data_IF_074676734032
#
_entry.id   IF_074676734032
#
_cell.length_a   1.000
_cell.length_b   1.000
_cell.length_c   1.000
_cell.angle_alpha   90.00
_cell.angle_beta   90.00
_cell.angle_gamma   90.00
#
_symmetry.space_group_name_H-M   'P 1'
#
loop_
_entity.id
_entity.type
_entity.pdbx_description
1 polymer ?
#
# COMPACT_ATOMS: atom_id res chain seq x y z
N UNK A 1 45.41 -0.89 112.75
CA UNK A 1 46.38 0.22 112.56
C UNK A 1 47.37 0.06 111.48
N UNK A 2 47.62 0.55 110.66
CA UNK A 2 48.80 0.85 110.02
C UNK A 2 48.82 -0.51 108.75
N UNK A 3 49.66 0.38 107.61
CA UNK A 3 49.47 1.06 106.65
C UNK A 3 49.66 0.67 105.42
N UNK A 4 49.37 1.81 104.33
CA UNK A 4 49.18 1.72 103.25
C UNK A 4 50.77 1.74 102.04
N UNK A 5 50.77 1.29 100.55
CA UNK A 5 51.23 1.58 99.86
C UNK A 5 52.27 0.71 99.45
N UNK A 6 52.38 -0.70 98.65
CA UNK A 6 53.56 -0.57 97.38
C UNK A 6 52.74 -1.65 95.80
N UNK A 7 52.92 -0.52 95.11
CA UNK A 7 54.32 -0.71 94.05
C UNK A 7 53.89 -2.42 93.81
N UNK A 8 53.77 -2.37 92.02
CA UNK A 8 54.31 -1.84 91.02
C UNK A 8 53.09 -2.49 89.88
N UNK A 9 52.45 -1.94 88.95
CA UNK A 9 52.19 -2.61 87.62
C UNK A 9 53.45 -2.68 86.86
N UNK A 10 54.56 -3.55 86.24
CA UNK A 10 54.93 -4.05 85.52
C UNK A 10 54.51 -3.50 83.70
N UNK A 11 54.16 -2.40 83.65
CA UNK A 11 53.92 -1.70 82.56
C UNK A 11 55.24 -2.45 81.58
N UNK A 12 54.99 -3.44 80.91
CA UNK A 12 56.01 -4.02 79.88
C UNK A 12 55.39 -4.61 78.31
N UNK A 13 56.36 -4.06 77.31
CA UNK A 13 56.21 -4.31 75.87
C UNK A 13 55.29 -3.83 75.28
N UNK A 14 55.32 -2.55 74.34
CA UNK A 14 54.69 -2.45 73.00
C UNK A 14 56.09 -1.72 72.21
N UNK A 15 57.15 -1.89 72.78
CA UNK A 15 58.67 -1.00 72.13
C UNK A 15 59.12 -2.07 71.57
N UNK A 16 59.54 -3.90 71.97
CA UNK A 16 60.33 -4.28 71.81
C UNK A 16 59.33 -5.44 70.33
N UNK A 17 58.10 -4.98 70.25
CA UNK A 17 57.53 -5.48 69.17
C UNK A 17 57.72 -5.34 67.89
N UNK A 18 58.30 -3.77 67.72
CA UNK A 18 58.46 -2.90 66.25
C UNK A 18 59.94 -3.53 65.85
N UNK A 19 60.77 -3.42 66.73
CA UNK A 19 62.29 -4.21 66.47
C UNK A 19 62.42 -5.67 65.58
N UNK A 20 61.65 -6.32 66.67
CA UNK A 20 61.34 -8.25 66.22
C UNK A 20 60.80 -8.33 64.94
N UNK A 21 59.75 -7.54 64.76
CA UNK A 21 59.28 -7.73 63.48
C UNK A 21 59.87 -7.08 62.27
N UNK A 22 60.61 -5.84 62.69
CA UNK A 22 61.85 -5.31 61.64
C UNK A 22 63.10 -6.62 61.36
N UNK A 23 63.79 -7.14 63.21
CA UNK A 23 64.42 -8.01 62.49
C UNK A 23 64.04 -9.58 62.05
N UNK A 24 62.67 -9.89 62.15
CA UNK A 24 62.39 -10.91 61.54
C UNK A 24 62.64 -10.71 59.81
N UNK A 25 61.79 -9.89 59.42
CA UNK A 25 61.96 -9.05 57.99
C UNK A 25 63.59 -9.05 57.74
N UNK A 26 64.10 -8.44 57.97
CA UNK A 26 65.61 -8.37 57.63
C UNK A 26 66.18 -9.27 57.51
N UNK A 27 65.99 -10.64 58.35
CA UNK A 27 66.18 -12.28 58.12
C UNK A 27 65.96 -12.57 56.85
N UNK A 28 64.65 -12.49 56.49
CA UNK A 28 63.96 -12.95 55.66
C UNK A 28 63.50 -12.70 54.23
N UNK A 29 64.50 -10.98 54.77
CA UNK A 29 64.52 -9.80 53.38
C UNK A 29 64.21 -10.86 51.40
N UNK A 30 64.96 -11.68 51.56
CA UNK A 30 65.38 -12.58 50.29
C UNK A 30 63.75 -13.25 49.76
N UNK A 31 63.27 -14.26 50.91
CA UNK A 31 61.66 -14.44 50.56
C UNK A 31 60.85 -13.51 50.50
N UNK A 32 60.82 -12.04 50.91
CA UNK A 32 60.09 -11.21 50.60
C UNK A 32 60.18 -10.99 49.48
N UNK A 33 61.71 -10.48 49.17
CA UNK A 33 61.68 -9.99 47.87
C UNK A 33 61.43 -11.03 46.81
N UNK A 34 61.28 -12.28 46.84
CA UNK A 34 61.30 -13.40 45.85
C UNK A 34 59.80 -13.28 45.74
N UNK A 35 58.65 -13.55 46.71
CA UNK A 35 57.60 -13.35 46.65
C UNK A 35 57.00 -11.93 45.94
N UNK A 36 57.42 -11.15 46.40
CA UNK A 36 56.69 -9.82 45.41
C UNK A 36 57.65 -9.74 43.98
N UNK A 37 58.46 -10.07 43.47
CA UNK A 37 58.70 -10.19 42.39
C UNK A 37 58.41 -11.22 41.79
N UNK A 38 57.33 -12.25 42.19
CA UNK A 38 56.80 -13.51 41.69
C UNK A 38 55.75 -12.92 41.74
N UNK A 39 55.13 -12.14 42.66
CA UNK A 39 53.69 -11.58 42.39
C UNK A 39 53.73 -10.63 41.21
N UNK A 40 54.63 -9.84 41.01
CA UNK A 40 54.69 -8.90 39.79
C UNK A 40 54.63 -9.81 38.63
N UNK A 41 55.47 -10.91 38.24
CA UNK A 41 56.07 -11.65 37.18
C UNK A 41 54.60 -11.80 36.76
N UNK A 42 53.64 -12.43 38.00
CA UNK A 42 52.67 -13.28 37.70
C UNK A 42 51.77 -12.10 37.57
N UNK A 43 51.16 -10.77 37.90
CA UNK A 43 50.56 -9.76 37.30
C UNK A 43 50.72 -9.48 35.73
N UNK A 44 52.26 -9.08 35.54
CA UNK A 44 53.27 -9.08 34.43
C UNK A 44 52.01 -9.81 33.42
N UNK A 45 52.64 -11.41 33.44
CA UNK A 45 51.90 -12.66 32.88
C UNK A 45 50.26 -12.19 32.11
N UNK A 46 49.78 -12.45 33.37
CA UNK A 46 48.30 -11.98 33.52
C UNK A 46 48.09 -10.48 32.22
N UNK A 47 48.25 -9.44 32.61
CA UNK A 47 48.42 -8.55 32.20
C UNK A 47 48.48 -8.82 30.34
N UNK A 48 49.42 -9.79 29.81
CA UNK A 48 49.53 -9.72 28.70
C UNK A 48 49.07 -11.35 27.98
N UNK A 49 48.27 -11.54 29.19
CA UNK A 49 47.39 -13.11 28.45
C UNK A 49 45.77 -12.78 28.34
N UNK A 50 45.49 -11.29 29.19
CA UNK A 50 44.33 -11.14 28.71
C UNK A 50 44.16 -9.65 28.53
N UNK A 51 44.39 -9.53 27.19
CA UNK A 51 44.39 -8.50 26.19
C UNK A 51 42.70 -7.66 26.66
N UNK A 52 42.53 -6.24 26.49
CA UNK A 52 41.35 -5.60 26.84
C UNK A 52 40.23 -5.66 25.57
N UNK A 53 39.36 -6.35 25.69
CA UNK A 53 38.39 -6.82 24.81
C UNK A 53 37.44 -5.08 24.50
N UNK A 54 37.53 -5.33 23.28
CA UNK A 54 35.97 -3.35 23.12
C UNK A 54 34.51 -3.93 22.21
N UNK A 55 33.77 -3.54 23.11
CA UNK A 55 32.64 -4.03 22.23
C UNK A 55 31.79 -2.60 21.69
N UNK A 56 31.41 -3.00 20.52
CA UNK A 56 30.20 -2.01 20.12
C UNK A 56 29.08 -2.56 19.99
N UNK A 57 27.95 -1.76 20.51
CA UNK A 57 26.83 -2.11 20.49
C UNK A 57 25.20 -1.09 19.46
N UNK A 58 24.88 -1.68 19.19
CA UNK A 58 23.77 -1.40 18.27
C UNK A 58 21.83 -2.30 18.91
N UNK A 59 21.04 -1.01 19.11
CA UNK A 59 19.88 -1.54 19.04
C UNK A 59 18.42 -1.16 18.22
N UNK A 60 18.40 -2.37 17.78
CA UNK A 60 17.41 -2.10 15.89
C UNK A 60 16.05 -2.32 16.63
N UNK A 61 14.84 -2.09 16.62
CA UNK A 61 13.55 -1.79 16.50
C UNK A 61 13.09 -2.54 15.12
N UNK A 62 12.57 -3.39 15.38
CA UNK A 62 11.88 -4.39 14.45
C UNK A 62 10.79 -4.07 14.20
N UNK A 63 9.75 -2.94 13.27
CA UNK A 63 8.36 -2.99 13.16
C UNK A 63 7.84 -3.68 12.21
N UNK A 64 7.11 -4.78 13.00
CA UNK A 64 5.97 -5.33 11.66
C UNK A 64 4.74 -4.67 11.63
N UNK A 65 4.50 -4.42 10.28
CA UNK A 65 3.12 -4.43 9.72
C UNK A 65 2.89 -5.55 9.89
N UNK A 66 1.67 -6.21 10.10
CA UNK A 66 1.14 -7.66 10.06
C UNK A 66 0.23 -7.38 8.88
N UNK A 67 0.63 -7.60 7.59
CA UNK A 67 -0.29 -7.69 6.59
C UNK A 67 -1.27 -8.88 7.00
N UNK A 68 -2.34 -9.05 7.20
CA UNK A 68 -2.92 -9.62 7.38
C UNK A 68 -3.54 -10.27 5.58
N UNK A 69 -2.53 -11.42 5.01
CA UNK A 69 -3.29 -12.11 4.29
C UNK A 69 -4.78 -12.61 4.62
N UNK A 70 -5.87 -11.99 4.11
CA UNK A 70 -7.20 -12.18 4.65
C UNK A 70 -7.56 -14.09 4.06
N UNK A 71 -6.97 -14.37 4.70
CA UNK A 71 -7.36 -16.24 3.60
C UNK A 71 -6.91 -16.79 5.26
N UNK A 72 -7.67 -16.52 5.82
CA UNK A 72 -8.59 -17.89 7.35
C UNK A 72 -9.48 -17.80 7.68
N UNK A 73 -10.36 -18.51 7.41
CA UNK A 73 -11.82 -18.36 7.83
C UNK A 73 -12.27 -18.09 8.83
N UNK A 74 -13.17 -17.01 9.19
CA UNK A 74 -13.89 -16.39 10.42
C UNK A 74 -14.32 -17.67 11.18
N UNK A 75 -13.01 -17.91 12.00
CA UNK A 75 -13.48 -18.48 13.25
C UNK A 75 -13.35 -17.44 14.88
N UNK A 76 -14.07 -16.61 15.02
CA UNK A 76 -13.51 -15.82 15.91
C UNK A 76 -13.48 -15.46 17.33
N UNK A 77 -13.59 -17.03 17.81
CA UNK A 77 -13.97 -17.60 18.85
C UNK A 77 -12.44 -18.06 19.66
N UNK A 78 -11.92 -17.52 20.21
CA UNK A 78 -11.03 -18.20 21.30
C UNK A 78 -9.37 -18.10 20.77
N UNK A 79 -8.32 -17.18 20.91
CA UNK A 79 -7.29 -16.65 21.12
C UNK A 79 -6.15 -15.46 21.06
N UNK A 80 -6.54 -14.78 22.09
CA UNK A 80 -5.11 -13.83 22.48
C UNK A 80 -3.84 -14.18 22.44
N UNK A 81 -3.31 -15.29 22.52
CA UNK A 81 -2.22 -16.20 22.85
C UNK A 81 -1.12 -16.27 21.72
N UNK A 82 -1.78 -15.84 20.13
CA UNK A 82 -0.85 -16.58 19.07
C UNK A 82 -0.36 -15.17 18.39
N UNK A 83 -0.22 -14.28 19.02
CA UNK A 83 0.16 -12.72 18.35
C UNK A 83 2.13 -12.56 18.90
N UNK A 84 2.02 -13.23 20.06
CA UNK A 84 3.37 -13.34 20.90
C UNK A 84 4.31 -14.31 20.39
N UNK A 85 3.75 -15.51 19.69
CA UNK A 85 4.37 -16.57 19.11
C UNK A 85 4.67 -15.84 17.50
N UNK A 86 3.98 -15.64 16.86
CA UNK A 86 4.20 -14.84 15.59
C UNK A 86 5.41 -13.88 15.06
N UNK A 87 5.28 -13.13 16.34
CA UNK A 87 6.50 -12.12 16.56
C UNK A 87 7.76 -12.60 16.82
N UNK A 88 7.72 -13.34 18.00
CA UNK A 88 9.17 -14.13 18.42
C UNK A 88 9.56 -15.11 17.87
N UNK A 89 8.82 -15.80 16.08
CA UNK A 89 9.25 -16.54 15.34
C UNK A 89 9.87 -15.40 13.91
N UNK A 90 9.46 -13.83 13.73
CA UNK A 90 10.54 -13.38 13.12
C UNK A 90 11.17 -12.69 13.44
N UNK A 91 11.50 -12.75 14.64
CA UNK A 91 12.61 -12.11 14.86
C UNK A 91 13.56 -12.93 15.72
N UNK A 92 13.32 -14.37 15.62
CA UNK A 92 14.02 -15.12 15.66
C UNK A 92 15.00 -15.51 14.24
N UNK A 93 14.24 -15.54 13.13
CA UNK A 93 14.16 -15.40 11.43
C UNK A 93 15.30 -14.40 11.45
N UNK A 94 15.29 -12.96 12.08
CA UNK A 94 16.21 -11.68 11.79
C UNK A 94 17.24 -11.88 12.30
N UNK A 95 17.66 -12.73 13.66
CA UNK A 95 18.61 -12.98 14.22
C UNK A 95 19.33 -14.15 13.44
N UNK A 96 18.48 -15.08 12.90
CA UNK A 96 19.19 -16.15 12.32
C UNK A 96 20.32 -14.92 11.14
N UNK A 97 19.33 -13.80 10.25
CA UNK A 97 19.76 -13.23 8.98
C UNK A 97 21.06 -12.65 9.34
N UNK A 98 20.97 -12.07 10.67
CA UNK A 98 22.09 -11.07 11.27
C UNK A 98 23.22 -11.98 11.54
N UNK A 99 22.87 -13.14 11.84
CA UNK A 99 24.43 -13.88 12.13
C UNK A 99 24.46 -15.23 11.09
N UNK A 100 23.90 -14.90 10.02
CA UNK A 100 24.12 -15.40 8.75
C UNK A 100 25.28 -15.17 8.81
N UNK A 101 26.30 -16.38 7.92
CA UNK A 101 27.44 -16.75 7.00
C UNK A 101 27.49 -15.33 5.91
N UNK A 102 26.56 -15.73 5.18
CA UNK A 102 26.56 -14.62 4.08
C UNK A 102 26.65 -13.07 4.28
N UNK A 103 26.02 -12.94 5.33
CA UNK A 103 26.35 -11.31 5.66
C UNK A 103 27.73 -10.60 6.47
N UNK A 104 28.39 -11.73 6.98
CA UNK A 104 29.45 -11.55 7.41
C UNK A 104 30.55 -11.96 6.53
N UNK A 105 30.20 -12.91 5.43
CA UNK A 105 31.07 -12.26 4.13
C UNK A 105 31.34 -11.36 3.18
N UNK A 106 30.12 -10.56 3.07
CA UNK A 106 30.10 -9.56 2.82
C UNK A 106 30.47 -8.42 3.29
N UNK A 107 30.43 -8.28 4.51
CA UNK A 107 31.22 -7.16 5.73
C UNK A 107 32.78 -7.38 5.48
N UNK A 108 33.34 -8.69 5.30
CA UNK A 108 34.60 -8.99 4.95
C UNK A 108 35.19 -8.92 3.74
N UNK A 109 34.29 -8.97 2.43
CA UNK A 109 34.52 -8.56 1.65
C UNK A 109 34.58 -6.40 1.27
N UNK A 110 33.43 -6.23 2.00
CA UNK A 110 33.95 -4.85 1.78
C UNK A 110 34.93 -3.78 3.09
N UNK A 111 35.41 -4.16 3.88
CA UNK A 111 36.18 -3.87 4.80
C UNK A 111 37.56 -4.39 4.40
N UNK A 112 37.62 -5.63 4.17
CA UNK A 112 38.48 -6.42 3.97
C UNK A 112 39.69 -7.17 4.50
N UNK A 113 40.12 -8.00 4.38
CA UNK A 113 40.65 -8.97 5.14
C UNK A 113 42.17 -8.18 5.57
N UNK A 114 42.95 -8.04 5.27
CA UNK A 114 43.88 -6.94 5.78
C UNK A 114 43.59 -5.83 6.73
N UNK A 115 42.48 -5.06 7.04
CA UNK A 115 41.84 -4.39 7.78
C UNK A 115 41.59 -4.89 9.10
N UNK A 116 40.80 -6.12 8.84
CA UNK A 116 40.64 -6.95 10.19
C UNK A 116 41.80 -7.62 10.73
N UNK A 117 42.77 -7.75 9.81
CA UNK A 117 43.94 -8.24 10.30
C UNK A 117 44.00 -9.89 9.97
N UNK A 118 43.12 -10.47 9.45
CA UNK A 118 42.70 -11.64 8.83
C UNK A 118 43.63 -12.43 7.37
N UNK A 119 44.26 -13.51 7.13
CA UNK A 119 44.37 -14.26 6.08
C UNK A 119 43.77 -14.04 5.02
N UNK A 120 42.78 -14.29 5.17
CA UNK A 120 41.43 -14.25 3.93
C UNK A 120 40.55 -13.54 4.19
N UNK A 121 39.56 -13.88 3.60
CA UNK A 121 38.48 -12.98 3.58
C UNK A 121 37.12 -14.02 4.14
N UNK A 122 37.36 -15.30 4.14
CA UNK A 122 36.74 -15.81 4.34
C UNK A 122 36.97 -16.35 6.15
N UNK A 123 38.16 -16.41 6.51
CA UNK A 123 38.57 -15.86 7.96
C UNK A 123 38.27 -14.79 8.67
N UNK A 124 38.19 -13.76 7.26
CA UNK A 124 37.41 -12.40 8.28
C UNK A 124 36.24 -12.73 8.66
N UNK A 125 35.14 -13.23 8.01
CA UNK A 125 33.95 -13.73 8.12
C UNK A 125 34.05 -14.29 9.77
N UNK A 126 34.41 -15.70 9.70
CA UNK A 126 34.64 -16.51 10.71
C UNK A 126 35.36 -15.40 11.96
N UNK A 127 36.00 -14.62 11.85
CA UNK A 127 36.40 -13.77 13.33
C UNK A 127 35.25 -12.57 13.36
N UNK A 128 34.78 -12.44 12.41
CA UNK A 128 33.55 -11.36 12.37
C UNK A 128 32.00 -12.09 13.26
N UNK A 129 31.89 -13.30 12.78
CA UNK A 129 31.05 -14.64 13.50
C UNK A 129 31.00 -14.48 14.93
N UNK A 130 32.55 -15.33 15.41
CA UNK A 130 33.08 -15.64 16.64
C UNK A 130 32.96 -14.28 17.38
N UNK A 131 32.90 -12.86 17.34
CA UNK A 131 32.81 -11.69 18.01
C UNK A 131 31.45 -11.33 18.07
N UNK A 132 30.68 -11.80 17.36
CA UNK A 132 29.10 -11.23 17.43
C UNK A 132 28.24 -12.05 18.17
N UNK A 133 27.16 -11.00 18.87
CA UNK A 133 26.66 -11.44 20.05
C UNK A 133 25.52 -10.68 19.13
N UNK A 134 24.14 -11.71 19.33
CA UNK A 134 22.94 -11.26 18.32
C UNK A 134 21.93 -11.61 19.56
N UNK A 135 20.92 -10.58 20.05
CA UNK A 135 20.03 -11.28 21.04
C UNK A 135 18.80 -10.81 21.22
N UNK A 136 18.01 -10.90 21.29
CA UNK A 136 16.38 -10.73 21.42
C UNK A 136 15.60 -10.93 22.74
N UNK A 137 15.17 -9.89 23.22
CA UNK A 137 14.27 -10.29 24.50
C UNK A 137 13.06 -10.52 24.34
N UNK A 138 12.60 -12.10 24.90
CA UNK A 138 11.10 -12.60 24.38
C UNK A 138 10.07 -11.20 24.81
N UNK A 139 9.42 -11.32 23.70
CA UNK A 139 8.19 -10.06 23.76
C UNK A 139 8.76 -9.09 23.60
N UNK A 140 9.90 -8.28 23.28
CA UNK A 140 10.34 -7.37 22.76
C UNK A 140 10.45 -7.22 21.35
N UNK A 141 9.81 -6.29 20.54
CA UNK A 141 10.43 -5.61 19.21
C UNK A 141 11.85 -5.14 19.12
N UNK A 142 12.90 -5.27 20.05
CA UNK A 142 14.25 -4.95 19.58
C UNK A 142 15.31 -5.95 19.85
N UNK A 143 16.08 -5.98 18.97
CA UNK A 143 17.33 -7.01 18.61
C UNK A 143 18.53 -6.14 18.78
N UNK A 144 19.03 -6.60 20.08
CA UNK A 144 20.21 -6.25 20.34
C UNK A 144 21.84 -6.78 19.79
N UNK A 145 22.24 -5.96 18.97
CA UNK A 145 23.61 -6.64 18.57
C UNK A 145 25.33 -5.58 18.77
N UNK A 146 25.34 -6.53 19.50
CA UNK A 146 26.91 -6.26 19.62
C UNK A 146 27.66 -6.85 19.38
N UNK A 147 29.36 -6.42 18.91
CA UNK A 147 30.48 -6.74 18.46
C UNK A 147 31.39 -6.49 19.40
N UNK A 148 32.62 -7.79 19.20
CA UNK A 148 33.47 -7.89 20.52
C UNK A 148 34.56 -7.62 19.42
N UNK A 149 35.69 -6.84 19.86
CA UNK A 149 36.65 -7.15 19.12
C UNK A 149 38.15 -6.52 19.85
N UNK A 150 39.51 -6.84 19.75
CA UNK A 150 41.01 -6.53 20.69
C UNK A 150 41.05 -5.17 20.10
N UNK A 151 40.83 -4.54 18.85
CA UNK A 151 41.10 -3.36 18.40
C UNK A 151 39.80 -2.19 18.41
N UNK A 152 40.15 -1.25 19.36
CA UNK A 152 38.84 -0.36 19.90
C UNK A 152 38.05 0.50 17.83
N UNK A 153 39.10 0.40 17.00
CA UNK A 153 38.56 1.18 15.57
C UNK A 153 37.91 0.09 14.78
N UNK A 154 38.36 -1.44 15.14
CA UNK A 154 37.67 -2.26 14.28
C UNK A 154 36.10 -2.40 14.79
N UNK A 155 35.62 -2.50 16.34
CA UNK A 155 34.26 -2.96 16.53
C UNK A 155 33.15 -1.94 15.96
N UNK A 156 33.42 -0.52 16.25
CA UNK A 156 32.74 -0.47 15.71
C UNK A 156 32.43 -0.47 13.81
N UNK A 157 33.90 0.03 13.09
CA UNK A 157 33.60 -0.47 11.61
C UNK A 157 32.81 -1.17 10.98
N UNK A 158 32.86 -2.37 11.87
CA UNK A 158 32.43 -3.68 11.69
C UNK A 158 31.42 -4.09 11.68
N UNK A 159 30.57 -3.22 13.13
CA UNK A 159 29.32 -3.31 13.51
C UNK A 159 28.27 -2.12 12.15
N UNK A 160 28.89 -1.16 11.90
CA UNK A 160 28.66 -0.06 11.07
C UNK A 160 28.28 -1.25 9.44
N UNK A 161 28.86 -1.47 9.59
CA UNK A 161 29.16 -1.96 8.10
C UNK A 161 27.98 -3.46 8.03
N UNK A 162 28.11 -4.14 8.80
CA UNK A 162 26.88 -5.53 8.90
C UNK A 162 25.87 -4.92 8.80
N UNK A 163 25.36 -3.55 10.12
CA UNK A 163 24.04 -3.02 9.96
C UNK A 163 23.73 -2.60 8.80
N UNK A 164 24.90 -2.03 7.80
CA UNK A 164 24.55 -1.17 6.77
C UNK A 164 23.76 -1.93 5.45
N UNK A 165 24.51 -3.42 5.64
CA UNK A 165 24.29 -4.80 4.92
C UNK A 165 22.82 -5.10 5.19
N UNK A 166 22.95 -5.20 6.41
CA UNK A 166 21.64 -5.92 7.28
C UNK A 166 20.49 -4.98 6.46
N UNK A 167 20.29 -3.56 6.41
CA UNK A 167 19.48 -3.24 6.11
C UNK A 167 18.88 -3.13 4.48
N UNK A 168 20.18 -3.16 4.30
CA UNK A 168 19.64 -3.23 2.25
C UNK A 168 18.95 -4.69 2.17
N UNK A 169 19.51 -5.97 2.76
CA UNK A 169 19.04 -7.44 2.87
C UNK A 169 17.60 -7.36 3.10
N UNK A 170 17.27 -6.48 4.03
CA UNK A 170 16.17 -6.79 4.54
C UNK A 170 14.94 -6.03 4.19
N UNK A 171 15.36 -5.19 3.53
CA UNK A 171 14.50 -4.36 2.62
C UNK A 171 14.35 -5.37 1.27
N UNK A 172 15.71 -5.51 0.90
CA UNK A 172 15.21 -7.05 -0.34
C UNK A 172 13.75 -7.83 -0.25
N UNK A 173 13.89 -8.86 0.88
CA UNK A 173 13.00 -9.66 1.55
C UNK A 173 12.28 -9.32 1.57
N UNK A 174 11.80 -8.32 2.44
CA UNK A 174 10.64 -7.88 3.01
C UNK A 174 9.82 -6.30 1.83
N UNK A 175 10.69 -6.29 1.43
CA UNK A 175 10.05 -4.92 0.24
C UNK A 175 9.39 -6.05 -1.23
N UNK A 176 9.69 -7.06 -1.91
CA UNK A 176 9.46 -7.57 -2.91
C UNK A 176 8.44 -8.76 -2.70
N UNK A 177 7.88 -9.06 -1.56
CA UNK A 177 6.68 -10.21 -1.55
C UNK A 177 5.28 -9.70 -1.35
N UNK A 178 5.53 -8.38 -0.52
CA UNK A 178 3.81 -8.05 -0.42
C UNK A 178 3.50 -6.93 -1.04
N UNK A 179 4.68 -5.68 -1.83
CA UNK A 179 3.92 -4.90 -1.96
C UNK A 179 3.75 -4.92 -3.35
N UNK A 180 4.35 -5.72 -4.18
CA UNK A 180 3.67 -6.32 -5.87
C UNK A 180 2.47 -6.84 -6.00
N UNK A 181 2.36 -7.74 -5.10
CA UNK A 181 1.08 -8.50 -5.24
C UNK A 181 -0.19 -7.34 -5.12
N UNK A 182 0.01 -6.93 -4.27
CA UNK A 182 -1.00 -5.85 -3.37
C UNK A 182 -1.28 -4.94 -4.79
N UNK A 183 -0.43 -4.12 -4.78
CA UNK A 183 -0.19 -2.94 -6.53
C UNK A 183 -0.88 -3.69 -7.67
N UNK A 184 -0.21 -4.97 -8.18
CA UNK A 184 -0.53 -5.71 -9.43
C UNK A 184 -2.00 -6.79 -8.80
N UNK A 185 -2.83 -6.59 -7.78
CA UNK A 185 -3.96 -6.98 -8.11
C UNK A 185 -5.10 -5.71 -7.80
N UNK A 186 -4.58 -4.83 -7.49
CA UNK A 186 -5.46 -3.56 -7.08
C UNK A 186 -5.55 -2.45 -8.53
N UNK A 187 -4.31 -3.07 -9.17
CA UNK A 187 -4.02 -2.37 -10.78
C UNK A 187 -5.42 -3.73 -11.62
N UNK A 188 -4.81 -4.58 -11.76
CA UNK A 188 -6.44 -5.64 -12.11
C UNK A 188 -7.56 -5.63 -11.96
N UNK A 189 -7.64 -4.97 -10.36
CA UNK A 189 -9.32 -5.21 -10.31
C UNK A 189 -9.83 -3.80 -11.04
N UNK A 190 -8.91 -2.42 -10.77
CA UNK A 190 -9.40 -1.79 -11.69
C UNK A 190 -9.04 -1.49 -13.09
N UNK A 191 -8.61 -2.27 -13.40
CA UNK A 191 -8.72 -2.46 -14.97
C UNK A 191 -9.95 -3.08 -15.07
N UNK A 192 -10.06 -4.35 -14.64
CA UNK A 192 -11.43 -5.05 -14.69
C UNK A 192 -12.42 -4.25 -14.80
N UNK A 193 -12.83 -3.27 -13.73
CA UNK A 193 -14.22 -2.55 -13.19
C UNK A 193 -14.11 -1.33 -14.36
N UNK A 194 -13.08 -1.18 -14.79
CA UNK A 194 -12.88 0.10 -15.73
C UNK A 194 -13.41 -0.27 -17.17
N UNK A 195 -12.85 -1.68 -17.43
CA UNK A 195 -13.30 -2.31 -19.08
C UNK A 195 -14.92 -2.62 -18.52
N UNK A 196 -15.21 -3.53 -17.46
CA UNK A 196 -17.17 -3.51 -16.99
C UNK A 196 -17.55 -2.47 -17.13
N UNK A 197 -17.12 -0.90 -16.67
CA UNK A 197 -17.57 0.45 -16.80
C UNK A 197 -18.13 0.49 -18.50
N UNK A 198 -16.86 0.50 -19.35
CA UNK A 198 -16.51 0.79 -20.99
C UNK A 198 -17.74 0.07 -21.77
N UNK A 199 -17.45 -1.25 -21.23
CA UNK A 199 -18.72 -1.95 -22.02
C UNK A 199 -19.95 -2.17 -21.41
N UNK A 200 -20.77 -1.57 -20.42
CA UNK A 200 -21.69 -1.23 -19.70
C UNK A 200 -22.15 -0.32 -20.47
N UNK A 201 -21.03 1.22 -20.22
CA UNK A 201 -21.35 2.10 -21.19
C UNK A 201 -21.59 2.00 -22.73
N UNK A 202 -21.03 1.44 -23.36
CA UNK A 202 -20.64 1.03 -25.12
C UNK A 202 -22.17 0.55 -25.33
N UNK A 203 -22.60 -0.19 -24.05
CA UNK A 203 -23.74 -1.41 -24.39
C UNK A 203 -25.18 -0.10 -24.28
N UNK A 204 -24.95 0.36 -23.48
CA UNK A 204 -26.28 1.90 -23.36
C UNK A 204 -26.37 2.47 -24.66
N UNK A 205 -24.80 3.09 -24.90
CA UNK A 205 -25.12 3.84 -26.10
C UNK A 205 -25.20 3.23 -27.51
N UNK A 206 -24.86 1.68 -27.95
CA UNK A 206 -25.65 1.21 -28.83
C UNK A 206 -26.95 1.29 -28.93
N UNK A 207 -27.32 1.06 -27.46
CA UNK A 207 -29.18 0.49 -27.41
C UNK A 207 -29.95 1.75 -28.00
N UNK A 208 -29.20 3.17 -27.68
CA UNK A 208 -29.71 4.13 -27.82
C UNK A 208 -29.56 5.11 -28.94
N UNK A 209 -28.44 4.13 -30.34
CA UNK A 209 -28.08 4.27 -31.13
C UNK A 209 -27.57 6.02 -31.83
N UNK A 210 -27.01 6.55 -30.60
CA UNK A 210 -26.21 7.50 -30.28
C UNK A 210 -24.86 7.26 -30.18
N UNK A 211 -23.96 7.77 -31.11
CA UNK A 211 -22.74 7.30 -31.51
C UNK A 211 -22.02 8.08 -31.37
N UNK A 212 -22.72 9.48 -30.76
CA UNK A 212 -21.98 10.85 -30.63
C UNK A 212 -22.74 11.87 -29.34
N UNK A 213 -21.79 12.09 -28.37
CA UNK A 213 -22.60 12.76 -27.75
C UNK A 213 -23.85 12.96 -27.08
N UNK A 214 -24.71 12.34 -25.57
CA UNK A 214 -25.59 12.83 -25.42
C UNK A 214 -26.29 14.11 -25.27
N UNK A 215 -25.56 15.21 -24.89
CA UNK A 215 -25.50 16.67 -25.32
C UNK A 215 -26.07 16.94 -26.96
N UNK A 216 -25.36 16.36 -27.86
CA UNK A 216 -25.58 16.67 -29.52
C UNK A 216 -26.88 15.97 -29.86
N UNK A 217 -26.98 14.73 -29.13
CA UNK A 217 -28.58 13.93 -29.27
C UNK A 217 -29.40 14.32 -28.70
N UNK A 218 -29.53 15.29 -27.97
CA UNK A 218 -30.74 15.72 -27.48
C UNK A 218 -31.00 17.26 -29.09
N UNK A 219 -30.34 18.15 -29.21
CA UNK A 219 -30.50 18.80 -29.73
C UNK A 219 -31.07 18.57 -31.35
N UNK A 220 -30.45 17.29 -31.84
CA UNK A 220 -30.71 16.73 -33.39
C UNK A 220 -32.40 16.33 -32.97
N UNK A 221 -32.62 15.33 -31.88
CA UNK A 221 -34.24 15.72 -31.68
C UNK A 221 -34.38 16.62 -31.77
N UNK A 222 -34.38 17.30 -31.12
CA UNK A 222 -35.39 18.55 -30.95
C UNK A 222 -35.40 19.58 -31.87
N UNK A 223 -34.62 19.37 -33.17
CA UNK A 223 -34.38 20.08 -34.09
C UNK A 223 -35.65 19.54 -34.79
N UNK A 224 -35.37 17.87 -35.29
CA UNK A 224 -36.32 17.13 -36.11
C UNK A 224 -37.53 17.27 -35.33
N UNK A 225 -38.16 17.42 -33.89
CA UNK A 225 -39.20 17.79 -33.49
C UNK A 225 -40.10 18.64 -34.47
N UNK A 226 -38.79 19.91 -34.02
CA UNK A 226 -39.33 21.29 -34.59
C UNK A 226 -39.61 21.47 -36.19
N UNK A 227 -39.09 21.15 -36.97
CA UNK A 227 -39.46 20.33 -38.42
C UNK A 227 -40.79 19.93 -38.72
N UNK A 228 -40.53 18.78 -38.00
CA UNK A 228 -41.71 17.59 -38.53
C UNK A 228 -43.23 18.43 -37.89
N UNK A 229 -42.99 19.16 -36.67
CA UNK A 229 -44.03 20.28 -36.12
C UNK A 229 -44.33 21.29 -36.99
N UNK A 230 -43.21 22.08 -37.90
CA UNK A 230 -43.46 22.91 -38.95
C UNK A 230 -44.24 22.22 -40.12
N UNK A 231 -43.79 20.85 -40.36
CA UNK A 231 -44.28 20.64 -41.49
C UNK A 231 -45.94 19.66 -40.80
N UNK A 232 -46.14 19.47 -40.04
CA UNK A 232 -47.45 19.36 -39.50
C UNK A 232 -48.63 20.63 -39.82
N UNK A 233 -48.16 21.85 -39.28
CA UNK A 233 -48.63 22.78 -39.27
C UNK A 233 -49.15 23.43 -40.54
N UNK A 234 -48.18 22.93 -41.64
CA UNK A 234 -48.27 23.10 -43.11
C UNK A 234 -49.64 22.68 -44.08
N UNK A 235 -49.15 21.10 -43.48
CA UNK A 235 -50.21 20.10 -44.06
C UNK A 235 -51.56 19.85 -43.35
N UNK A 236 -51.52 20.41 -41.98
CA UNK A 236 -53.07 20.81 -41.77
C UNK A 236 -53.95 22.12 -42.35
N UNK A 237 -53.04 23.41 -42.67
CA UNK A 237 -53.29 24.29 -43.39
C UNK A 237 -53.82 23.90 -44.42
N UNK A 238 -53.34 23.05 -45.61
CA UNK A 238 -53.61 22.12 -46.98
C UNK A 238 -54.52 21.42 -47.04
N UNK A 239 -54.82 20.56 -46.13
CA UNK A 239 -56.38 19.79 -45.58
C UNK A 239 -57.07 20.96 -45.45
N UNK A 240 -57.50 22.13 -44.06
CA UNK A 240 -58.35 23.09 -43.96
C UNK A 240 -58.76 24.12 -45.26
N UNK A 241 -57.71 24.30 -46.35
CA UNK A 241 -57.77 24.67 -47.57
C UNK A 241 -58.79 23.98 -48.22
N UNK A 242 -58.21 22.43 -48.74
CA UNK A 242 -58.98 21.67 -49.21
C UNK A 242 -60.64 21.34 -48.71
N UNK A 243 -60.27 20.65 -47.81
CA UNK A 243 -62.05 20.75 -47.08
C UNK A 243 -62.79 22.00 -47.69
N UNK A 244 -62.20 23.06 -47.11
CA UNK A 244 -63.01 24.45 -47.50
C UNK A 244 -63.66 24.94 -49.22
N UNK A 245 -62.76 24.48 -50.05
CA UNK A 245 -63.04 23.83 -51.25
C UNK A 245 -63.76 22.81 -51.83
N UNK A 246 -63.34 21.76 -51.04
CA UNK A 246 -65.25 20.53 -51.31
C UNK A 246 -66.45 21.12 -50.91
N UNK A 247 -66.09 21.92 -49.77
CA UNK A 247 -67.40 22.44 -48.53
C UNK A 247 -68.45 23.23 -50.01
N UNK A 248 -67.51 24.26 -50.57
CA UNK A 248 -67.97 25.45 -51.73
C UNK A 248 -68.23 24.51 -52.75
N UNK A 249 -67.83 23.66 -53.31
CA UNK A 249 -68.18 23.02 -54.01
C UNK A 249 -69.53 21.83 -53.98
N UNK A 250 -69.55 21.77 -52.87
CA UNK A 250 -71.21 20.81 -51.91
C UNK A 250 -71.84 21.84 -52.09
N UNK A 251 -72.07 23.08 -51.65
CA UNK A 251 -72.92 24.05 -51.42
C UNK A 251 -73.64 24.15 -53.20
N UNK A 252 -72.41 24.67 -53.99
CA UNK A 252 -72.75 25.17 -55.27
C UNK A 252 -74.39 24.24 -55.73
N UNK A 253 -73.57 23.01 -55.75
CA UNK A 253 -74.18 21.57 -56.43
C UNK A 253 -75.71 21.86 -55.75
N UNK A 254 -75.94 22.02 -54.49
CA UNK A 254 -77.38 22.02 -54.00
C UNK A 254 -77.98 22.89 -54.16
N UNK A 255 -77.50 24.21 -54.73
CA UNK A 255 -78.28 25.11 -55.34
C UNK A 255 -78.37 25.25 -56.90
N UNK A 256 -78.20 23.88 -57.58
CA UNK A 256 -78.29 23.91 -58.92
C UNK A 256 -78.85 23.58 -59.56
N UNK A 257 -79.92 22.59 -59.02
CA UNK A 257 -80.69 21.59 -58.69
C UNK A 257 -82.09 22.09 -60.18
N UNK A 258 -82.06 23.47 -60.45
CA UNK A 258 -83.12 24.23 -61.40
C UNK A 258 -82.65 24.54 -62.68
N UNK A 259 -81.90 23.23 -63.22
CA UNK A 259 -81.76 23.50 -64.51
C UNK A 259 -80.57 22.34 -65.16
N UNK A 260 -80.82 21.07 -65.83
CA UNK A 260 -80.58 20.53 -67.29
C UNK A 260 -79.54 19.71 -66.99
N UNK A 261 -79.77 18.61 -67.82
CA UNK A 261 -78.97 17.37 -68.40
C UNK A 261 -77.45 18.03 -69.27
N UNK A 262 -76.13 17.79 -68.92
CA UNK A 262 -75.78 17.27 -69.61
C UNK A 262 -73.76 16.83 -69.04
N UNK A 263 -73.22 16.25 -69.34
CA UNK A 263 -71.91 15.82 -69.20
C UNK A 263 -71.18 16.10 -68.51
N UNK A 264 -70.67 14.76 -68.09
CA UNK A 264 -69.05 14.51 -67.27
C UNK A 264 -68.56 15.47 -66.69
N UNK A 265 -68.36 15.22 -65.30
CA UNK A 265 -66.99 15.90 -64.78
C UNK A 265 -66.49 15.29 -63.50
N UNK A 266 -65.59 14.99 -63.76
CA UNK A 266 -64.66 13.47 -62.67
C UNK A 266 -64.16 14.71 -61.35
N UNK A 267 -64.57 15.79 -61.56
CA UNK A 267 -64.00 16.75 -60.99
C UNK A 267 -64.42 17.09 -58.99
N UNK A 268 -65.68 16.10 -59.04
CA UNK A 268 -65.71 15.83 -57.31
C UNK A 268 -65.35 14.75 -56.64
N UNK A 269 -64.72 13.76 -57.02
CA UNK A 269 -64.48 12.46 -56.75
C UNK A 269 -62.75 13.11 -56.74
N UNK A 270 -62.28 13.36 -57.79
CA UNK A 270 -60.48 13.54 -57.75
C UNK A 270 -60.46 14.81 -56.45
N UNK A 271 -61.50 15.66 -55.97
CA UNK A 271 -60.67 16.61 -55.00
C UNK A 271 -61.58 16.24 -53.56
N UNK A 272 -62.57 14.85 -53.60
CA UNK A 272 -62.29 13.97 -52.66
C UNK A 272 -61.10 12.85 -52.21
N UNK A 273 -60.53 12.74 -53.57
CA UNK A 273 -59.38 12.00 -53.22
C UNK A 273 -57.92 12.48 -53.27
N UNK A 274 -57.86 13.74 -53.32
CA UNK A 274 -56.85 14.97 -52.90
C UNK A 274 -56.68 15.22 -51.44
N UNK A 275 -58.42 15.29 -50.54
CA UNK A 275 -58.64 15.24 -49.35
C UNK A 275 -58.28 14.03 -49.17
N UNK A 276 -58.66 13.03 -48.68
CA UNK A 276 -58.19 11.66 -48.19
C UNK A 276 -56.59 11.82 -48.51
N UNK A 277 -56.02 11.90 -49.54
CA UNK A 277 -54.42 12.01 -49.61
C UNK A 277 -53.62 13.06 -48.57
N UNK A 278 -54.24 14.55 -49.11
CA UNK A 278 -53.75 15.25 -47.66
C UNK A 278 -53.69 15.13 -46.28
N UNK A 279 -54.94 13.95 -46.06
CA UNK A 279 -55.34 13.70 -44.69
C UNK A 279 -54.41 12.82 -44.30
N UNK A 280 -53.84 11.70 -45.04
CA UNK A 280 -52.63 10.84 -44.60
C UNK A 280 -51.75 11.11 -44.43
N UNK A 281 -51.47 12.27 -45.31
CA UNK A 281 -50.02 13.16 -45.03
C UNK A 281 -50.04 13.12 -43.74
N UNK A 282 -51.21 14.19 -43.20
CA UNK A 282 -51.09 14.52 -41.72
C UNK A 282 -51.14 13.35 -40.79
N UNK A 283 -51.48 12.07 -41.13
CA UNK A 283 -51.82 11.09 -40.10
C UNK A 283 -50.20 10.89 -40.26
N UNK A 284 -49.65 10.77 -41.26
CA UNK A 284 -48.13 9.92 -41.39
C UNK A 284 -47.40 11.00 -40.60
N UNK A 285 -47.36 12.19 -40.59
CA UNK A 285 -46.70 13.26 -39.54
C UNK A 285 -47.12 13.42 -37.92
N UNK A 286 -48.22 12.84 -37.77
CA UNK A 286 -48.35 12.99 -36.46
C UNK A 286 -47.92 11.38 -35.71
N UNK A 287 -48.15 10.51 -36.31
CA UNK A 287 -47.40 8.86 -36.02
C UNK A 287 -45.89 9.42 -36.03
N UNK A 288 -45.23 9.84 -37.22
CA UNK A 288 -44.01 10.17 -36.88
C UNK A 288 -43.41 10.99 -35.60
N UNK A 289 -44.31 12.05 -35.62
CA UNK A 289 -44.22 12.83 -34.39
C UNK A 289 -44.70 11.72 -33.08
N UNK A 290 -45.00 11.18 -32.82
CA UNK A 290 -45.22 9.96 -31.86
C UNK A 290 -44.38 9.12 -31.37
N UNK A 291 -43.66 8.40 -32.69
CA UNK A 291 -42.29 7.81 -32.88
C UNK A 291 -41.51 8.47 -32.10
N UNK A 292 -40.76 10.24 -32.52
CA UNK A 292 -39.68 10.53 -32.18
C UNK A 292 -40.31 11.22 -30.40
N UNK A 293 -41.46 11.36 -30.36
CA UNK A 293 -41.68 11.68 -28.79
C UNK A 293 -41.60 10.22 -27.63
N UNK A 294 -41.99 9.05 -28.51
CA UNK A 294 -41.47 7.43 -27.81
C UNK A 294 -39.64 7.57 -26.97
N UNK A 295 -39.21 7.76 -28.20
CA UNK A 295 -37.42 7.94 -28.58
C UNK A 295 -36.98 8.74 -27.51
N UNK A 296 -37.64 10.19 -27.33
CA UNK A 296 -37.27 11.50 -25.89
C UNK A 296 -37.42 10.66 -24.99
N UNK A 297 -38.95 10.15 -24.98
CA UNK A 297 -39.01 9.52 -23.02
C UNK A 297 -37.95 8.39 -22.81
N UNK A 298 -37.70 7.52 -24.14
CA UNK A 298 -37.11 6.66 -23.68
C UNK A 298 -35.32 6.90 -23.06
N UNK A 299 -34.57 8.15 -24.13
CA UNK A 299 -33.92 8.75 -23.63
C UNK A 299 -33.82 9.63 -22.21
N UNK A 300 -35.05 10.09 -21.69
CA UNK A 300 -34.96 10.94 -20.67
C UNK A 300 -34.78 9.61 -19.32
N UNK A 301 -35.27 8.50 -19.71
CA UNK A 301 -35.29 7.46 -18.65
C UNK A 301 -34.11 6.84 -18.59
N UNK A 302 -33.18 6.65 -19.78
CA UNK A 302 -31.55 5.93 -19.43
C UNK A 302 -31.10 7.17 -19.26
N UNK A 303 -31.15 8.14 -19.26
CA UNK A 303 -30.06 9.34 -18.89
C UNK A 303 -29.31 9.23 -17.48
N UNK A 304 -30.24 9.56 -16.45
CA UNK A 304 -29.63 9.29 -14.93
C UNK A 304 -28.87 7.62 -14.78
N UNK A 305 -29.01 6.82 -15.66
CA UNK A 305 -27.99 5.75 -15.63
C UNK A 305 -26.29 5.88 -16.48
N UNK A 306 -26.33 6.56 -17.81
CA UNK A 306 -25.75 7.04 -18.13
C UNK A 306 -24.53 7.90 -17.02
N UNK A 307 -25.37 8.77 -16.39
CA UNK A 307 -24.55 9.74 -16.00
C UNK A 307 -24.18 9.06 -14.76
N UNK A 308 -24.83 8.31 -14.05
CA UNK A 308 -24.18 7.66 -12.88
C UNK A 308 -22.74 6.56 -13.46
N UNK A 309 -23.08 5.98 -14.16
CA UNK A 309 -22.12 5.34 -14.77
C UNK A 309 -20.79 6.58 -15.47
N UNK A 310 -21.25 7.49 -15.82
CA UNK A 310 -19.48 8.51 -16.16
C UNK A 310 -19.25 9.29 -14.95
N UNK A 311 -19.81 8.62 -13.61
CA UNK A 311 -19.13 9.67 -12.72
C UNK A 311 -18.46 8.35 -11.80
N UNK A 312 -19.21 7.28 -12.37
CA UNK A 312 -18.33 6.15 -11.13
C UNK A 312 -16.79 5.64 -12.23
#
# INVERSE_FOLDING_TARGET
MADIRRELQPQHHRSGMLSDILFALFRRKWIIVLCTLLGIAAAAAFYHLFPPTYQSQAKLLVRYVLERSGVDPIDNTTRPTQQGKTTDSVIDAEVQILTSWDLAAQVANAIGAKRLGASSNAAAAGSILSGLQVGASKGSDVIVVSYTDPNPQRAPLVLQELLSRYFVKHLEVHRSAGAFDFVTQQTDHVRARLNQTEDALNTLRQKIGIVSTLEGGQDAIADETADVRKQLNVAEADVAEQQALVNQLGQKKANSWTSRKSQSDKTPETSKALLAAKQAKVEALKTRLRDIQQRTKQLSELRPQIEELERR
#
